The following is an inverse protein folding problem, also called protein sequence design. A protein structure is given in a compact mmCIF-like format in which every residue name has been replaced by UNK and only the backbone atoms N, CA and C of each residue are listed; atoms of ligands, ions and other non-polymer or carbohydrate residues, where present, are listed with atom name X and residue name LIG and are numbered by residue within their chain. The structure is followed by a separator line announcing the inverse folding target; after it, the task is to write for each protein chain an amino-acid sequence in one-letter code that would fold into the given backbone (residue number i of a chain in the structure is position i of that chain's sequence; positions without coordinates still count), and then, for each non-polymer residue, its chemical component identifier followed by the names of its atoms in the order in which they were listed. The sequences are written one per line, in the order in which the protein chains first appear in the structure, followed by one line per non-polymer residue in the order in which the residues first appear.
data_IF_968484905937
#
_entry.id   IF_968484905937
#
_cell.length_a   1.000
_cell.length_b   1.000
_cell.length_c   1.000
_cell.angle_alpha   90.00
_cell.angle_beta   90.00
_cell.angle_gamma   90.00
#
_symmetry.space_group_name_H-M   'P 1'
#
loop_
_entity.id
_entity.type
_entity.pdbx_description
1 polymer ?
#
# COMPACT_ATOMS: atom_id res chain seq x y z
N UNK A 1 16.72 -0.71 -18.36
CA UNK A 1 16.56 0.58 -17.33
C UNK A 1 15.00 0.72 -17.64
N UNK A 2 14.16 0.99 -16.28
CA UNK A 2 12.55 1.18 -16.07
C UNK A 2 12.71 3.05 -16.97
N UNK A 3 11.91 3.17 -18.01
CA UNK A 3 11.99 4.36 -18.87
C UNK A 3 10.27 4.35 -18.19
N UNK A 4 10.11 6.05 -18.87
CA UNK A 4 8.83 6.26 -19.31
C UNK A 4 7.84 5.41 -20.19
N UNK A 5 8.17 4.76 -21.33
CA UNK A 5 7.53 3.90 -21.92
C UNK A 5 6.66 2.92 -21.15
N UNK A 6 7.93 1.94 -20.25
CA UNK A 6 7.94 0.95 -19.64
C UNK A 6 6.56 1.44 -18.20
N UNK A 7 6.62 2.37 -17.79
CA UNK A 7 6.54 2.99 -16.90
C UNK A 7 4.57 3.42 -16.82
N UNK A 8 3.92 3.62 -18.42
CA UNK A 8 3.70 4.26 -19.21
C UNK A 8 2.18 3.04 -19.58
N UNK A 9 3.27 2.07 -20.00
CA UNK A 9 2.77 0.53 -20.82
C UNK A 9 1.87 0.42 -19.83
N UNK A 10 0.12 -0.29 -20.66
CA UNK A 10 -1.02 -0.97 -19.87
C UNK A 10 0.10 -2.18 -19.43
N UNK A 11 0.18 -3.42 -19.94
CA UNK A 11 0.61 -4.42 -19.75
C UNK A 11 1.46 -4.49 -19.04
N UNK A 12 2.91 -3.40 -18.67
CA UNK A 12 3.32 -3.26 -17.34
C UNK A 12 2.66 -3.24 -15.86
N UNK A 13 1.98 -2.69 -16.00
CA UNK A 13 0.57 -1.64 -15.15
C UNK A 13 -0.06 -2.72 -14.78
N UNK A 14 -0.70 -3.84 -15.31
CA UNK A 14 -1.58 -4.41 -15.30
C UNK A 14 -0.66 -6.16 -14.47
N UNK A 15 0.51 -6.28 -15.10
CA UNK A 15 1.06 -7.34 -14.57
C UNK A 15 1.62 -6.98 -13.26
N UNK A 16 2.03 -5.19 -12.70
CA UNK A 16 2.48 -4.86 -11.96
C UNK A 16 1.03 -4.97 -10.58
N UNK A 17 0.02 -5.47 -11.30
CA UNK A 17 -0.93 -5.05 -10.45
C UNK A 17 -1.48 -6.80 -10.00
N UNK A 18 -1.09 -7.59 -11.00
CA UNK A 18 -1.11 -9.39 -10.80
C UNK A 18 -0.18 -9.65 -10.01
N UNK A 19 0.71 -9.81 -10.12
CA UNK A 19 1.81 -9.77 -9.35
C UNK A 19 1.50 -8.86 -7.74
N UNK A 20 1.13 -8.22 -7.54
CA UNK A 20 0.46 -7.56 -6.33
C UNK A 20 -0.57 -8.30 -5.59
N UNK A 21 -1.71 -8.61 -6.53
CA UNK A 21 -3.09 -9.42 -6.00
C UNK A 21 -3.26 -10.48 -6.43
N UNK A 22 -2.58 -11.50 -7.32
CA UNK A 22 -3.36 -12.49 -7.40
C UNK A 22 -1.98 -13.32 -7.28
N UNK A 23 -0.52 -13.13 -6.90
CA UNK A 23 0.24 -14.59 -7.06
C UNK A 23 0.22 -15.15 -5.15
N UNK A 24 -0.34 -14.52 -4.60
CA UNK A 24 -0.37 -15.18 -2.74
C UNK A 24 0.44 -15.05 -2.11
N UNK A 25 1.69 -14.37 -2.83
CA UNK A 25 2.57 -13.85 -1.81
C UNK A 25 3.82 -12.38 -2.50
N UNK A 26 2.68 -11.30 -2.34
CA UNK A 26 3.01 -9.67 -2.47
C UNK A 26 4.65 -9.57 -1.78
N UNK A 27 4.72 -9.80 -0.63
CA UNK A 27 6.07 -9.07 0.34
C UNK A 27 7.43 -9.96 -0.84
N UNK A 28 7.41 -11.20 -1.01
CA UNK A 28 8.47 -12.00 -1.52
C UNK A 28 8.56 -11.19 -3.26
N UNK A 29 7.14 -10.36 -3.27
CA UNK A 29 8.10 -10.20 -4.78
C UNK A 29 8.47 -8.44 -5.05
N UNK A 30 7.16 -7.81 -4.40
CA UNK A 30 8.00 -6.27 -3.97
C UNK A 30 9.48 -6.55 -3.28
N UNK A 31 9.66 -7.15 -2.21
CA UNK A 31 10.70 -7.06 -1.49
C UNK A 31 11.85 -7.02 -1.86
N UNK A 32 12.04 -8.28 -3.30
CA UNK A 32 12.90 -8.25 -4.54
C UNK A 32 12.77 -7.20 -5.71
N UNK A 33 11.58 -6.52 -6.19
CA UNK A 33 11.82 -5.40 -6.80
C UNK A 33 12.53 -4.43 -5.93
N UNK A 34 12.25 -4.01 -4.54
CA UNK A 34 12.42 -3.20 -3.87
C UNK A 34 14.38 -3.41 -3.52
N UNK A 35 14.96 -4.44 -3.47
CA UNK A 35 16.11 -5.08 -3.55
C UNK A 35 16.96 -4.55 -4.65
N UNK A 36 16.28 -5.04 -5.86
CA UNK A 36 16.92 -4.56 -7.54
C UNK A 36 16.69 -3.13 -7.71
N UNK A 37 16.17 -2.23 -7.04
CA UNK A 37 15.50 -0.95 -7.49
C UNK A 37 14.79 -0.56 -8.31
N UNK A 38 14.05 -2.05 -8.34
CA UNK A 38 12.94 -1.49 -9.47
C UNK A 38 11.82 -0.99 -8.94
N UNK A 39 11.15 -1.35 -7.94
CA UNK A 39 10.03 -1.09 -7.15
C UNK A 39 10.22 0.36 -7.36
N UNK A 40 11.26 1.13 -6.93
CA UNK A 40 11.14 2.93 -7.01
C UNK A 40 11.50 2.80 -8.22
N UNK A 41 12.27 2.57 -8.89
CA UNK A 41 11.82 3.19 -10.11
C UNK A 41 10.53 3.15 -11.14
N UNK A 42 10.08 2.45 -10.67
CA UNK A 42 8.63 2.16 -11.35
C UNK A 42 7.64 2.39 -11.05
N UNK A 43 7.82 2.91 -9.29
CA UNK A 43 7.13 4.21 -8.46
C UNK A 43 7.86 5.19 -8.57
N UNK A 44 8.16 6.40 -9.09
CA UNK A 44 9.32 7.00 -8.68
C UNK A 44 8.64 7.81 -6.98
N UNK A 45 7.40 7.40 -6.83
CA UNK A 45 7.66 8.05 -5.73
C UNK A 45 7.46 7.59 -4.41
N UNK A 46 7.48 5.68 -4.98
CA UNK A 46 8.11 5.23 -3.83
C UNK A 46 9.50 4.92 -3.78
N UNK A 47 10.44 5.12 -4.70
CA UNK A 47 11.40 5.56 -4.49
C UNK A 47 11.92 6.84 -3.74
N UNK A 48 10.79 7.68 -3.27
CA UNK A 48 11.58 8.21 -2.56
C UNK A 48 11.38 8.22 -1.05
N UNK A 49 10.45 7.15 -0.24
CA UNK A 49 10.52 6.39 1.09
C UNK A 49 11.56 5.23 1.20
N UNK A 50 12.18 4.82 0.20
CA UNK A 50 13.32 3.93 0.20
C UNK A 50 14.76 4.12 0.90
N UNK A 51 14.12 3.41 2.35
CA UNK A 51 15.31 3.73 2.93
C UNK A 51 15.54 5.30 4.03
N UNK A 52 14.13 5.43 4.10
CA UNK A 52 13.50 6.51 4.71
C UNK A 52 13.18 6.33 5.89
N UNK A 53 13.99 6.58 6.70
CA UNK A 53 14.26 6.61 8.49
C UNK A 53 13.15 7.70 9.19
N UNK A 54 11.86 6.91 9.91
CA UNK A 54 11.13 7.49 10.85
C UNK A 54 12.08 7.86 12.13
N UNK A 55 12.60 8.73 12.79
CA UNK A 55 13.08 8.69 14.22
C UNK A 55 12.10 9.13 14.87
N UNK A 56 11.53 7.57 15.30
CA UNK A 56 10.27 8.43 16.45
C UNK A 56 10.49 6.84 17.38
N UNK A 57 10.10 6.50 18.74
CA UNK A 57 10.55 5.47 19.22
C UNK A 57 9.79 4.09 19.19
N UNK A 58 8.61 4.33 17.92
CA UNK A 58 7.85 3.50 17.45
C UNK A 58 8.25 2.25 16.40
N UNK A 59 8.82 3.12 15.32
CA UNK A 59 9.37 2.51 14.27
C UNK A 59 10.48 2.38 13.98
N UNK A 60 10.75 0.49 14.29
CA UNK A 60 11.91 -0.24 13.61
C UNK A 60 12.14 -0.53 12.28
N UNK A 61 11.45 -0.26 11.58
CA UNK A 61 11.67 -0.16 9.85
C UNK A 61 11.86 1.48 9.29
N UNK A 62 12.27 1.33 8.08
CA UNK A 62 12.23 2.09 7.08
C UNK A 62 10.78 2.03 6.99
N UNK A 63 10.32 3.44 5.82
CA UNK A 63 9.02 3.32 5.42
C UNK A 63 8.52 2.04 4.25
N UNK A 64 9.72 1.87 3.42
CA UNK A 64 9.40 1.04 2.53
C UNK A 64 8.99 -0.16 3.06
N UNK A 65 10.23 -0.76 4.12
CA UNK A 65 10.34 -1.77 5.02
C UNK A 65 8.68 -1.92 5.34
N UNK A 66 8.68 -1.35 6.16
CA UNK A 66 7.17 -1.26 6.89
C UNK A 66 6.28 -1.29 6.10
N UNK A 67 5.97 -0.70 4.83
CA UNK A 67 4.54 -0.86 3.79
C UNK A 67 5.02 -2.27 3.18
N UNK A 68 6.29 -2.96 2.73
CA UNK A 68 5.98 -4.53 2.43
C UNK A 68 5.94 -5.18 3.41
N UNK A 69 6.20 -5.01 4.75
CA UNK A 69 5.56 -5.68 5.76
C UNK A 69 4.26 -5.69 6.32
N UNK A 70 3.58 -4.80 6.09
CA UNK A 70 1.81 -4.76 5.87
C UNK A 70 1.22 -5.17 5.15
N UNK A 71 2.04 -5.60 3.44
CA UNK A 71 1.44 -6.57 2.80
C UNK A 71 1.65 -7.75 3.14
N UNK A 72 2.85 -8.35 3.39
CA UNK A 72 3.31 -9.59 3.94
C UNK A 72 2.21 -10.11 5.12
N UNK A 73 1.69 -8.99 6.15
CA UNK A 73 0.96 -9.56 7.39
C UNK A 73 -0.74 -9.78 6.54
N UNK A 74 -1.52 -8.97 5.84
CA UNK A 74 -2.49 -8.32 4.86
C UNK A 74 -2.52 -10.02 4.51
N UNK A 75 -1.79 -10.92 3.58
CA UNK A 75 -1.56 -11.53 2.74
C UNK A 75 -1.39 -13.37 4.15
N UNK A 76 -1.11 -12.81 4.65
CA UNK A 76 -0.76 -13.77 6.33
C UNK A 76 -2.50 -14.25 6.65
N UNK A 77 -2.88 -12.98 7.07
CA UNK A 77 -4.24 -12.39 7.68
C UNK A 77 -5.37 -13.39 6.68
N UNK A 78 -5.44 -12.84 5.16
CA UNK A 78 -6.00 -13.95 4.27
C UNK A 78 -5.75 -15.15 4.11
N UNK A 79 -4.86 -15.90 4.75
CA UNK A 79 -4.95 -17.34 4.58
C UNK A 79 -5.10 -18.09 5.85
N UNK A 80 -5.99 -17.54 6.92
CA UNK A 80 -6.23 -18.24 8.13
C UNK A 80 -7.39 -18.90 8.39
N UNK A 81 -7.15 -19.68 8.65
CA UNK A 81 -8.55 -20.49 8.69
C UNK A 81 -9.78 -20.20 8.89
N UNK A 82 -10.66 -20.33 8.09
CA UNK A 82 -12.26 -19.79 8.79
C UNK A 82 -12.66 -19.86 9.95
N UNK A 83 -12.20 -20.15 11.10
CA UNK A 83 -12.77 -20.81 12.19
C UNK A 83 -12.48 -19.88 13.13
N UNK A 84 -11.55 -19.51 13.13
CA UNK A 84 -10.94 -18.03 14.62
C UNK A 84 -11.86 -17.39 15.06
N UNK A 85 -12.67 -17.32 14.69
CA UNK A 85 -13.69 -16.15 15.49
C UNK A 85 -14.00 -15.35 15.78
N UNK A 86 -12.64 -14.58 14.66
CA UNK A 86 -12.26 -13.05 14.96
C UNK A 86 -13.07 -12.11 14.33
N UNK A 87 -13.24 -10.61 14.84
CA UNK A 87 -13.35 -9.70 13.86
C UNK A 87 -13.06 -9.48 12.21
N UNK A 88 -11.33 -10.14 12.28
CA UNK A 88 -10.75 -9.98 11.19
C UNK A 88 -11.70 -10.87 10.40
N UNK A 89 -11.92 -12.19 10.76
CA UNK A 89 -12.45 -12.99 9.94
C UNK A 89 -13.72 -12.85 9.25
N UNK A 90 -14.81 -11.94 9.98
CA UNK A 90 -15.70 -11.48 9.27
C UNK A 90 -15.64 -10.66 8.95
N UNK A 91 -14.73 -9.54 8.86
CA UNK A 91 -14.36 -8.72 7.77
C UNK A 91 -13.94 -9.31 6.53
N UNK A 92 -13.03 -10.08 6.52
CA UNK A 92 -12.25 -10.75 5.28
C UNK A 92 -13.43 -11.86 4.33
N UNK A 93 -14.31 -12.68 5.49
CA UNK A 93 -15.32 -13.02 4.72
C UNK A 93 -16.29 -12.82 3.96
N UNK A 94 -16.59 -11.40 3.80
CA UNK A 94 -17.39 -10.50 3.42
C UNK A 94 -16.99 -10.75 1.66
N UNK A 95 -18.19 -10.79 0.60
CA UNK A 95 -17.87 -11.11 -0.23
C UNK A 95 -17.68 -9.69 -1.06
N UNK A 96 -17.96 -8.32 -0.22
CA UNK A 96 -17.62 -7.58 -0.82
C UNK A 96 -16.14 -6.63 -0.38
N UNK A 97 -15.55 -7.27 -0.14
CA UNK A 97 -13.97 -6.74 0.12
C UNK A 97 -13.16 -6.96 -1.30
N UNK A 98 -12.85 -5.70 -1.97
CA UNK A 98 -11.74 -5.47 -2.88
C UNK A 98 -10.36 -5.54 -2.51
N UNK A 99 -9.88 -6.79 -2.54
CA UNK A 99 -8.54 -7.34 -2.62
C UNK A 99 -7.85 -6.09 -3.31
N UNK A 100 -7.84 -5.72 -4.51
CA UNK A 100 -7.32 -4.97 -5.13
C UNK A 100 -7.56 -3.55 -4.62
N UNK A 101 -8.07 -2.94 -4.24
CA UNK A 101 -8.57 -1.05 -3.38
C UNK A 101 -7.64 -1.75 -2.36
N UNK A 102 -7.58 -2.73 -1.60
CA UNK A 102 -7.31 -3.01 -0.19
C UNK A 102 -5.77 -3.21 -0.02
N UNK A 103 -4.78 -3.99 -1.18
CA UNK A 103 -3.77 -3.94 -1.32
C UNK A 103 -3.09 -2.47 -1.89
N UNK A 104 -3.48 -1.94 -3.07
CA UNK A 104 -3.21 -0.61 -3.50
C UNK A 104 -3.40 0.59 -2.24
N UNK A 105 -4.07 0.25 -1.42
CA UNK A 105 -4.32 1.30 0.08
C UNK A 105 -3.48 1.08 0.47
N UNK A 106 -2.22 0.03 1.30
CA UNK A 106 -1.38 -0.34 1.97
C UNK A 106 -0.23 -0.31 1.37
N UNK A 107 -0.12 0.03 0.08
CA UNK A 107 0.70 -0.08 -0.26
C UNK A 107 1.58 1.59 -0.93
N UNK A 108 -0.02 2.26 -0.48
CA UNK A 108 0.38 3.82 -0.82
C UNK A 108 0.16 4.64 0.98
N UNK A 109 -0.21 4.06 1.57
CA UNK A 109 -0.77 4.60 2.95
C UNK A 109 0.34 5.75 3.47
N UNK A 110 1.71 5.20 3.33
CA UNK A 110 2.64 6.35 3.80
C UNK A 110 3.48 6.87 2.19
N UNK A 111 3.03 6.93 1.30
CA UNK A 111 3.79 6.95 0.25
C UNK A 111 4.17 8.46 -0.07
N UNK A 112 3.44 9.20 0.60
CA UNK A 112 3.50 11.06 0.91
C UNK A 112 4.22 11.08 2.42
N UNK A 113 5.24 10.35 3.12
CA UNK A 113 6.66 10.29 3.44
C UNK A 113 7.74 11.12 3.09
N UNK A 114 8.29 11.67 4.04
CA UNK A 114 9.37 12.41 4.08
C UNK A 114 9.13 13.43 2.30
N UNK A 115 7.41 14.32 2.34
CA UNK A 115 7.50 15.51 1.77
C UNK A 115 7.19 16.20 2.85
N UNK A 116 7.37 17.89 2.53
CA UNK A 116 6.88 18.65 3.39
C UNK A 116 5.71 19.24 3.98
N UNK A 117 4.43 18.69 3.03
CA UNK A 117 3.54 18.82 4.06
C UNK A 117 3.18 17.52 4.40
N UNK A 118 1.81 17.36 4.86
CA UNK A 118 1.12 16.65 5.39
C UNK A 118 0.88 15.34 4.71
N UNK A 119 1.90 14.43 5.28
CA UNK A 119 1.87 13.15 4.23
C UNK A 119 1.06 12.12 3.86
N UNK A 120 -0.34 12.44 4.64
CA UNK A 120 -2.00 12.03 4.34
C UNK A 120 -2.29 12.79 2.82
N UNK A 121 -2.11 13.88 3.27
CA UNK A 121 -2.70 14.48 1.83
C UNK A 121 -1.79 14.38 0.97
N UNK A 122 -0.39 14.30 0.87
CA UNK A 122 0.36 14.02 -0.12
C UNK A 122 0.37 12.44 -0.93
N UNK A 123 -0.10 12.16 0.23
CA UNK A 123 0.16 10.20 -0.31
C UNK A 123 -1.28 10.28 -1.22
N UNK A 124 -2.68 10.94 -0.53
CA UNK A 124 -3.68 11.02 -1.48
C UNK A 124 -3.49 11.24 -2.72
N UNK A 125 -2.82 12.61 -2.81
CA UNK A 125 -2.34 13.20 -4.08
C UNK A 125 -1.60 11.92 -5.68
N UNK A 126 -0.53 11.54 -4.42
CA UNK A 126 0.20 10.79 -5.25
C UNK A 126 -0.70 9.45 -5.97
N UNK A 127 -1.40 9.05 -4.65
CA UNK A 127 -2.69 7.79 -4.96
C UNK A 127 -3.75 7.87 -6.17
N UNK A 128 -4.12 9.18 -6.67
CA UNK A 128 -5.15 10.12 -7.38
C UNK A 128 -4.49 9.63 -8.48
N UNK A 129 -2.89 9.80 -8.50
CA UNK A 129 -2.02 9.90 -9.94
C UNK A 129 -1.72 8.47 -10.33
N UNK A 130 -1.30 7.93 -9.74
CA UNK A 130 -0.74 6.04 -9.63
C UNK A 130 -2.18 5.39 -10.01
N UNK A 131 -3.22 5.73 -9.00
CA UNK A 131 -4.49 5.16 -9.69
C UNK A 131 -5.34 5.27 -10.59
N UNK A 132 -4.87 6.39 -11.50
CA UNK A 132 -4.84 6.32 -13.46
C UNK A 132 -4.13 6.01 -13.94
N UNK A 133 -3.00 6.07 -13.54
CA UNK A 133 -1.84 5.47 -13.80
C UNK A 133 -2.45 3.86 -14.49
N UNK A 134 -2.54 3.25 -13.19
CA UNK A 134 -3.04 2.37 -13.22
C UNK A 134 -4.24 1.49 -13.95
N UNK A 135 -5.02 2.45 -14.37
CA UNK A 135 -6.26 2.22 -15.28
C UNK A 135 -7.47 2.08 -14.05
N UNK A 136 -7.49 2.22 -13.03
CA UNK A 136 -7.79 1.79 -11.68
C UNK A 136 -9.64 2.45 -12.03
N UNK A 137 -11.05 1.82 -11.77
CA UNK A 137 -12.35 2.15 -12.35
C UNK A 137 -12.55 3.04 -10.72
N UNK A 138 -13.19 4.34 -11.31
CA UNK A 138 -13.47 5.75 -10.57
C UNK A 138 -13.66 5.48 -8.84
N UNK A 139 -14.56 4.12 -8.76
CA UNK A 139 -14.94 3.72 -7.65
C UNK A 139 -13.60 3.19 -6.61
N UNK A 140 -13.17 2.35 -7.37
CA UNK A 140 -11.52 1.83 -6.14
C UNK A 140 -11.01 3.06 -6.00
N UNK A 141 -10.53 4.13 -7.38
CA UNK A 141 -9.91 4.93 -6.94
C UNK A 141 -10.04 5.93 -5.48
N UNK A 142 -11.40 6.02 -5.60
CA UNK A 142 -12.22 7.28 -4.27
C UNK A 142 -11.80 6.53 -3.17
N UNK A 143 -12.42 4.85 -2.85
CA UNK A 143 -11.61 4.33 -2.17
C UNK A 143 -10.17 4.27 -1.29
N UNK A 144 -9.74 3.97 -2.18
CA UNK A 144 -8.13 3.85 -2.07
C UNK A 144 -7.61 5.38 -1.44
N UNK A 145 -7.91 6.01 -2.48
CA UNK A 145 -7.78 7.81 -2.34
C UNK A 145 -8.12 8.20 -0.43
N UNK A 146 -9.64 7.63 -0.41
CA UNK A 146 -10.08 7.82 1.24
C UNK A 146 -9.40 6.72 1.99
N UNK A 147 -9.03 5.88 1.89
CA UNK A 147 -8.10 5.22 2.91
C UNK A 147 -7.02 5.56 3.25
N UNK A 148 -5.79 5.85 2.30
CA UNK A 148 -4.89 6.41 1.98
C UNK A 148 -4.82 7.86 3.05
N UNK A 149 -5.96 8.60 2.80
CA UNK A 149 -5.70 10.38 3.29
C UNK A 149 -6.33 9.85 4.52
N UNK A 150 -6.76 8.63 5.16
CA UNK A 150 -7.77 8.72 6.49
C UNK A 150 -6.89 7.48 7.13
N UNK A 151 -5.69 6.93 7.09
CA UNK A 151 -4.88 5.59 7.35
C UNK A 151 -4.64 5.91 9.15
N UNK A 152 -4.18 7.28 9.49
CA UNK A 152 -4.31 7.48 10.81
C UNK A 152 -5.22 7.56 11.56
N UNK A 153 -6.54 7.32 10.97
CA UNK A 153 -7.85 8.17 12.08
C UNK A 153 -8.22 7.48 12.95
N UNK A 154 -7.88 5.79 13.23
CA UNK A 154 -8.00 4.86 13.99
C UNK A 154 -7.18 5.35 15.00
N UNK A 155 -5.73 4.92 14.51
CA UNK A 155 -4.53 5.83 15.64
C UNK A 155 -4.78 6.59 16.40
N UNK A 156 -5.34 8.11 15.93
CA UNK A 156 -5.81 8.89 16.42
C UNK A 156 -6.57 9.26 17.35
N UNK A 157 -8.00 8.40 17.28
CA UNK A 157 -8.80 8.16 17.90
C UNK A 157 -8.24 7.50 19.14
N UNK A 158 -7.74 6.45 19.04
CA UNK A 158 -7.22 5.20 20.16
C UNK A 158 -6.17 6.29 21.58
N UNK A 159 -5.54 6.67 20.34
CA UNK A 159 -4.01 7.92 21.43
C UNK A 159 -4.93 9.08 22.04
N UNK A 160 -6.10 9.51 21.27
CA UNK A 160 -6.93 10.72 21.68
C UNK A 160 -8.02 10.54 23.32
N UNK A 161 -8.20 9.31 23.28
CA UNK A 161 -9.74 9.56 24.12
C UNK A 161 -9.01 8.19 25.40
N UNK A 162 -8.49 9.09 25.98
CA UNK A 162 -8.47 8.47 27.54
C UNK A 162 -9.90 7.69 27.83
N UNK A 163 -9.30 6.56 27.77
CA UNK A 163 -10.36 5.28 28.29
C UNK A 163 -10.57 5.50 29.99
#
# INVERSE_FOLDING_TARGET
MVDSELKNSFEANDLFLSLLIDYGNPERVLRRMNEVGFLGAFIPDFGRIVALMQFNMYHWFTVDEHTIQCLKVLSEIEKLPKNYGTAVEEIFSRKSLNRKVLYLSILFHDIGKGLENDHSIEGEKIATKLCKRFSLKDSERKKICWLVRNHLMMSDFAQKRDL
#
